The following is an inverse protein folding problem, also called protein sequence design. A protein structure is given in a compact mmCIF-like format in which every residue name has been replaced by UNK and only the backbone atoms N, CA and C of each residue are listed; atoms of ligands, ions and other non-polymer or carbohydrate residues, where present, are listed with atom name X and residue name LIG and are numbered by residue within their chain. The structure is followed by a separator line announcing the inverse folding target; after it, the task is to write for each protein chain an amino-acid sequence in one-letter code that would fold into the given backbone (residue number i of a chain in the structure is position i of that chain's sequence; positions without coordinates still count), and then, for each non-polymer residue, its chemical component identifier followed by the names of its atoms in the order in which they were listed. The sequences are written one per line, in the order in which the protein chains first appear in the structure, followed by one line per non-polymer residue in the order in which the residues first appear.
data_IF_995818448276
#
_entry.id   IF_995818448276
#
_cell.length_a   1.000
_cell.length_b   1.000
_cell.length_c   1.000
_cell.angle_alpha   90.00
_cell.angle_beta   90.00
_cell.angle_gamma   90.00
#
_symmetry.space_group_name_H-M   'P 1'
#
loop_
_entity.id
_entity.type
_entity.pdbx_description
1 polymer ?
#
# COMPACT_ATOMS: atom_id res chain seq x y z
N UNK A 1 14.68 -0.49 14.28
CA UNK A 1 12.95 -0.82 14.50
C UNK A 1 12.56 -1.83 13.65
N UNK A 2 13.21 -2.35 12.09
CA UNK A 2 13.05 -2.90 11.14
C UNK A 2 12.68 -4.37 11.44
N UNK A 3 13.59 -5.30 12.27
CA UNK A 3 13.32 -6.64 12.69
C UNK A 3 12.26 -7.30 13.21
N UNK A 4 11.64 -6.53 14.35
CA UNK A 4 10.11 -6.55 14.80
C UNK A 4 8.93 -6.84 13.58
N UNK A 5 9.26 -5.52 12.70
CA UNK A 5 7.84 -5.45 12.50
C UNK A 5 7.98 -6.41 11.29
N UNK A 6 9.47 -6.86 10.43
CA UNK A 6 9.38 -7.58 9.12
C UNK A 6 9.57 -9.12 9.70
N UNK A 7 9.64 -9.43 10.98
CA UNK A 7 9.07 -10.86 11.86
C UNK A 7 7.58 -10.73 11.91
N UNK A 8 6.35 -9.83 12.05
CA UNK A 8 5.72 -9.59 12.20
C UNK A 8 4.68 -9.84 10.66
N UNK A 9 5.73 -9.33 9.97
CA UNK A 9 4.70 -9.89 8.14
C UNK A 9 5.26 -10.73 8.13
N UNK A 10 6.15 -11.54 8.14
CA UNK A 10 6.65 -12.93 7.75
C UNK A 10 5.81 -14.49 7.96
N UNK A 11 5.29 -13.66 10.11
CA UNK A 11 4.81 -14.61 10.47
C UNK A 11 3.40 -14.73 9.73
N UNK A 12 2.50 -13.19 9.69
CA UNK A 12 1.23 -13.15 9.13
C UNK A 12 1.41 -14.12 7.62
N UNK A 13 2.16 -13.91 6.57
CA UNK A 13 1.97 -14.16 5.31
C UNK A 13 2.76 -15.67 5.63
N UNK A 14 3.16 -16.38 6.49
CA UNK A 14 3.29 -18.11 6.25
C UNK A 14 2.19 -17.98 6.98
N UNK A 15 1.34 -17.64 7.64
CA UNK A 15 -0.19 -17.99 8.79
C UNK A 15 -1.04 -18.41 7.08
N UNK A 16 -0.84 -16.97 6.53
CA UNK A 16 -1.85 -16.72 5.63
C UNK A 16 -2.28 -18.40 4.69
N UNK A 17 -1.19 -18.71 4.01
CA UNK A 17 -0.70 -19.98 3.13
C UNK A 17 -1.33 -20.90 4.23
N UNK A 18 -0.62 -21.05 5.22
CA UNK A 18 -0.47 -22.52 6.11
C UNK A 18 -2.06 -22.64 6.38
N UNK A 19 -3.34 -21.75 6.90
CA UNK A 19 -4.45 -22.10 7.40
C UNK A 19 -5.11 -21.90 5.47
N UNK A 20 -4.98 -21.56 4.31
CA UNK A 20 -5.88 -22.04 3.63
C UNK A 20 -5.71 -23.29 3.19
N UNK A 21 -5.07 -23.92 3.74
CA UNK A 21 -4.98 -25.97 3.77
C UNK A 21 -5.68 -26.25 4.70
N UNK A 22 -6.30 -25.81 5.77
CA UNK A 22 -6.81 -26.36 7.21
C UNK A 22 -8.33 -26.02 7.00
N UNK A 23 -8.57 -26.74 6.04
CA UNK A 23 -10.38 -26.96 6.06
C UNK A 23 -10.97 -26.92 7.67
N UNK A 24 -10.68 -27.92 8.54
CA UNK A 24 -10.85 -27.95 9.87
C UNK A 24 -11.43 -26.22 10.82
N UNK A 25 -10.67 -25.76 10.37
CA UNK A 25 -10.82 -24.25 10.70
C UNK A 25 -10.61 -23.39 10.02
N UNK A 26 -11.33 -22.80 9.34
CA UNK A 26 -11.93 -22.06 8.30
C UNK A 26 -11.80 -20.57 8.68
N UNK A 27 -12.39 -20.43 9.70
CA UNK A 27 -12.41 -19.01 10.64
C UNK A 27 -10.91 -18.62 11.34
N UNK A 28 -9.98 -19.22 10.99
CA UNK A 28 -8.72 -19.23 11.41
C UNK A 28 -7.98 -18.35 9.89
N UNK A 29 -8.60 -19.16 8.68
CA UNK A 29 -8.23 -18.55 7.62
C UNK A 29 -8.75 -17.19 7.43
N UNK A 30 -10.35 -16.95 7.60
CA UNK A 30 -10.73 -15.86 7.19
C UNK A 30 -9.94 -14.89 8.37
N UNK A 31 -9.72 -15.18 9.57
CA UNK A 31 -9.19 -13.49 10.40
C UNK A 31 -7.15 -13.73 9.89
N UNK A 32 -6.68 -14.86 8.57
CA UNK A 32 -5.49 -14.48 8.50
C UNK A 32 -5.67 -13.30 7.31
N UNK A 33 -6.78 -14.07 6.49
CA UNK A 33 -6.96 -12.93 5.64
C UNK A 33 -7.49 -11.34 6.15
N UNK A 34 -8.07 -11.32 6.62
CA UNK A 34 -8.31 -10.08 7.43
C UNK A 34 -7.36 -9.47 7.95
N UNK A 35 -5.99 -9.80 8.91
CA UNK A 35 -5.12 -9.23 9.50
C UNK A 35 -4.16 -9.26 7.62
N UNK A 36 -4.00 -9.90 6.78
CA UNK A 36 -2.91 -9.17 5.81
C UNK A 36 -4.03 -8.42 4.81
N UNK A 37 -5.10 -8.29 4.59
CA UNK A 37 -5.31 -7.06 3.81
C UNK A 37 -5.71 -5.66 5.00
N UNK A 38 -6.11 -5.57 6.15
CA UNK A 38 -4.53 -4.92 7.04
C UNK A 38 -3.94 -4.39 6.82
N UNK A 39 -3.03 -5.39 7.38
CA UNK A 39 -1.64 -5.26 7.25
C UNK A 39 -1.17 -4.65 5.28
N UNK A 40 -1.80 -4.51 4.74
CA UNK A 40 -1.63 -3.44 2.95
C UNK A 40 -1.95 -2.24 3.25
N UNK A 41 -2.98 -1.94 4.31
CA UNK A 41 -3.15 -0.41 5.06
C UNK A 41 -4.74 -0.58 4.44
N UNK A 42 -5.75 -1.16 4.10
CA UNK A 42 -6.60 -0.87 3.82
C UNK A 42 -7.61 -1.40 4.78
N UNK A 43 -9.01 -0.57 5.51
CA UNK A 43 -9.57 -0.90 6.54
C UNK A 43 -10.52 -2.06 6.27
N UNK A 44 -10.14 -2.98 7.77
CA UNK A 44 -10.85 -4.03 7.85
C UNK A 44 -12.34 -4.23 8.56
N UNK A 45 -13.50 -4.61 7.84
CA UNK A 45 -14.77 -4.54 9.20
C UNK A 45 -15.03 -6.14 9.21
N UNK A 46 -15.01 -6.99 10.45
CA UNK A 46 -15.22 -8.19 10.57
C UNK A 46 -16.71 -8.53 11.08
N UNK A 47 -17.19 -9.05 10.76
CA UNK A 47 -18.63 -8.82 10.96
C UNK A 47 -18.98 -10.60 12.24
N UNK A 48 -19.11 -10.49 12.89
CA UNK A 48 -18.78 -11.82 14.11
C UNK A 48 -20.70 -12.36 13.99
N UNK A 49 -20.54 -13.70 14.25
CA UNK A 49 -21.68 -14.33 14.81
C UNK A 49 -21.11 -15.88 14.71
N UNK A 50 -22.48 -16.65 14.95
CA UNK A 50 -21.96 -18.26 15.02
C UNK A 50 -21.63 -18.49 13.89
N UNK A 51 -20.95 -19.38 12.81
CA UNK A 51 -20.76 -19.60 11.85
C UNK A 51 -20.86 -18.73 10.28
N UNK A 52 -20.60 -17.56 10.89
CA UNK A 52 -20.43 -16.71 9.69
C UNK A 52 -19.34 -15.52 10.54
N UNK A 53 -18.43 -15.61 9.91
CA UNK A 53 -17.34 -14.36 10.36
C UNK A 53 -17.64 -13.68 8.37
N UNK A 54 -18.02 -12.70 8.17
CA UNK A 54 -17.97 -11.94 7.43
C UNK A 54 -16.94 -11.23 6.83
N UNK A 55 -15.94 -11.16 6.19
CA UNK A 55 -15.27 -9.77 6.11
C UNK A 55 -15.49 -8.96 5.12
N UNK A 56 -15.79 -7.25 5.39
CA UNK A 56 -15.38 -6.57 4.22
C UNK A 56 -14.00 -5.57 4.32
N UNK A 57 -14.00 -4.83 3.38
CA UNK A 57 -12.61 -4.41 3.17
C UNK A 57 -13.72 -2.91 2.54
N UNK A 58 -12.55 -1.46 3.13
CA UNK A 58 -12.89 -0.20 2.63
C UNK A 58 -11.80 0.21 2.28
N UNK A 59 -12.13 0.73 0.75
CA UNK A 59 -10.82 1.31 -0.07
C UNK A 59 -10.80 2.37 -0.01
N UNK A 60 -9.80 3.19 0.57
CA UNK A 60 -9.90 4.75 0.04
C UNK A 60 -8.82 4.98 -1.33
N UNK A 61 -9.24 5.41 -2.31
CA UNK A 61 -9.23 5.44 -3.75
C UNK A 61 -8.47 6.82 -3.48
N UNK A 62 -9.42 8.06 -2.79
CA UNK A 62 -9.04 9.45 -2.79
C UNK A 62 -10.30 9.46 -1.59
N UNK A 63 -9.84 10.84 -0.83
CA UNK A 63 -10.87 11.46 0.11
C UNK A 63 -12.52 11.40 0.01
N UNK A 64 -12.81 11.34 -1.44
CA UNK A 64 -14.33 11.22 -1.82
C UNK A 64 -15.16 10.33 -2.19
N UNK A 65 -13.92 8.97 -2.83
CA UNK A 65 -14.30 7.65 -3.41
C UNK A 65 -13.55 7.06 -2.42
N UNK A 66 -14.45 6.03 -2.24
CA UNK A 66 -14.67 5.12 -1.46
C UNK A 66 -15.16 3.59 -1.87
N UNK A 67 -14.52 2.17 -1.87
CA UNK A 67 -15.18 1.27 -2.58
C UNK A 67 -14.93 -0.14 -1.37
N UNK A 68 -15.94 -0.58 -0.95
CA UNK A 68 -16.74 -1.78 0.02
C UNK A 68 -16.38 -2.93 -1.11
N UNK A 69 -15.44 -3.85 -0.81
CA UNK A 69 -14.95 -5.01 -1.05
C UNK A 69 -15.48 -6.06 0.08
N UNK A 70 -16.53 -7.16 -0.59
CA UNK A 70 -16.91 -8.55 0.42
C UNK A 70 -15.85 -9.38 0.17
N UNK A 71 -15.35 -9.56 0.98
CA UNK A 71 -14.37 -10.94 1.09
C UNK A 71 -14.99 -12.20 1.56
N UNK A 72 -14.69 -13.41 0.73
CA UNK A 72 -15.04 -14.49 0.85
C UNK A 72 -13.37 -15.63 1.24
N UNK A 73 -13.16 -16.16 2.40
CA UNK A 73 -12.50 -17.05 2.52
C UNK A 73 -12.61 -18.63 2.28
N UNK A 74 -12.06 -19.69 1.28
CA UNK A 74 -12.33 -20.28 1.03
C UNK A 74 -10.99 -21.70 0.93
N UNK A 75 -11.04 -22.25 1.91
CA UNK A 75 -10.04 -23.21 2.08
C UNK A 75 -10.34 -24.61 1.74
N UNK A 76 -9.06 -25.49 1.53
CA UNK A 76 -9.62 -26.41 0.98
C UNK A 76 -8.32 -27.31 1.25
N UNK A 77 -8.48 -28.57 1.55
CA UNK A 77 -7.31 -29.64 2.57
C UNK A 77 -6.31 -30.13 1.22
N UNK A 78 -7.08 -30.30 0.27
CA UNK A 78 -6.05 -30.65 -0.94
C UNK A 78 -5.20 -29.71 -1.22
N UNK A 79 -5.69 -28.32 -1.14
CA UNK A 79 -5.00 -26.92 -2.11
C UNK A 79 -5.87 -26.50 -3.01
N UNK A 80 -6.83 -26.80 -3.26
CA UNK A 80 -7.44 -26.34 -4.89
C UNK A 80 -8.71 -26.35 -4.76
N UNK A 81 -9.86 -25.15 -4.40
CA UNK A 81 -10.71 -24.98 -4.45
C UNK A 81 -11.54 -24.92 -5.98
N UNK A 82 -12.35 -26.08 -5.97
CA UNK A 82 -13.24 -26.43 -7.41
C UNK A 82 -14.93 -25.88 -7.48
N UNK A 83 -15.02 -25.85 -8.67
CA UNK A 83 -16.65 -25.32 -8.78
C UNK A 83 -17.76 -25.88 -7.38
N UNK A 84 -17.50 -26.78 -6.91
CA UNK A 84 -18.22 -27.53 -5.63
C UNK A 84 -18.38 -26.65 -4.70
N UNK A 85 -16.98 -26.38 -4.26
CA UNK A 85 -16.78 -25.02 -3.29
C UNK A 85 -17.24 -23.93 -3.24
N UNK A 86 -17.56 -23.68 -4.30
CA UNK A 86 -17.70 -22.24 -4.59
C UNK A 86 -19.10 -21.94 -5.05
N UNK A 87 -20.15 -21.55 -4.55
CA UNK A 87 -21.54 -21.12 -4.71
C UNK A 87 -21.83 -19.25 -5.33
N UNK A 88 -21.32 -19.46 -6.45
CA UNK A 88 -21.31 -17.65 -7.13
C UNK A 88 -22.91 -17.07 -6.72
N UNK A 89 -23.55 -17.67 -6.35
CA UNK A 89 -24.81 -16.70 -6.42
C UNK A 89 -24.90 -16.44 -4.76
N UNK A 90 -24.22 -17.33 -3.99
CA UNK A 90 -24.24 -17.13 -2.32
C UNK A 90 -22.95 -15.77 -2.05
N UNK A 91 -21.77 -15.47 -3.28
CA UNK A 91 -20.92 -14.85 -3.39
C UNK A 91 -21.70 -13.15 -3.48
N UNK A 92 -23.01 -13.40 -4.31
CA UNK A 92 -23.61 -12.24 -4.74
C UNK A 92 -24.47 -11.69 -3.70
N UNK A 93 -25.30 -12.65 -3.09
CA UNK A 93 -25.80 -12.34 -1.84
C UNK A 93 -24.88 -11.61 -0.60
N UNK A 94 -24.08 -12.40 -1.11
CA UNK A 94 -22.75 -11.52 0.45
C UNK A 94 -22.41 -10.06 0.04
N UNK A 95 -22.09 -9.92 -1.27
CA UNK A 95 -22.16 -8.67 -1.43
C UNK A 95 -22.99 -7.47 -1.45
N UNK A 96 -24.25 -7.74 -1.73
CA UNK A 96 -25.35 -7.28 -1.78
C UNK A 96 -25.35 -6.79 0.14
N UNK A 97 -25.43 -7.90 0.75
CA UNK A 97 -26.21 -7.98 2.23
C UNK A 97 -25.19 -6.83 2.80
N UNK A 98 -24.16 -6.81 2.40
CA UNK A 98 -22.70 -6.16 3.09
C UNK A 98 -22.84 -4.19 2.12
N UNK A 99 -23.50 -3.78 1.03
CA UNK A 99 -23.31 -2.82 0.11
C UNK A 99 -21.99 -2.98 -0.43
N UNK A 100 -21.42 -3.88 -0.76
CA UNK A 100 -20.32 -4.11 -1.49
C UNK A 100 -20.61 -4.25 -2.46
N UNK A 101 -19.16 -3.25 -3.42
CA UNK A 101 -19.44 -3.16 -5.08
C UNK A 101 -18.82 -4.55 -5.60
N UNK A 102 -17.69 -4.90 -4.86
CA UNK A 102 -17.52 -5.97 -5.91
C UNK A 102 -17.16 -7.03 -4.71
N UNK A 103 -16.64 -8.05 -4.98
CA UNK A 103 -16.33 -9.53 -4.48
C UNK A 103 -15.08 -9.70 -4.59
N UNK A 104 -14.17 -10.38 -3.66
CA UNK A 104 -12.70 -10.84 -3.61
C UNK A 104 -13.25 -12.56 -3.35
N UNK A 105 -12.40 -13.09 -3.90
CA UNK A 105 -12.60 -14.76 -3.30
C UNK A 105 -11.21 -14.87 -3.10
N UNK A 106 -10.69 -15.39 -1.64
CA UNK A 106 -9.55 -15.90 -1.34
C UNK A 106 -9.39 -17.12 -1.11
N UNK A 107 -8.38 -17.80 -1.46
CA UNK A 107 -8.43 -19.50 -1.58
C UNK A 107 -6.77 -19.88 -1.67
N UNK A 108 -6.70 -21.38 -1.62
CA UNK A 108 -5.12 -22.31 -1.73
C UNK A 108 -4.50 -21.72 -2.84
N UNK A 109 -5.51 -22.15 -3.82
CA UNK A 109 -5.52 -22.55 -5.46
C UNK A 109 -6.99 -22.35 -5.74
N UNK A 110 -6.91 -22.21 -7.02
CA UNK A 110 -8.46 -22.18 -7.97
C UNK A 110 -8.15 -23.22 -9.14
N UNK A 111 -9.49 -23.99 -9.28
CA UNK A 111 -9.76 -24.84 -10.91
C UNK A 111 -9.66 -23.95 -11.82
N UNK A 112 -9.83 -24.24 -13.04
CA UNK A 112 -9.93 -23.66 -14.50
C UNK A 112 -11.54 -23.29 -14.86
N UNK A 113 -12.25 -23.65 -13.75
CA UNK A 113 -13.71 -24.05 -13.94
C UNK A 113 -14.03 -22.54 -13.07
N UNK A 114 -13.56 -22.71 -11.97
CA UNK A 114 -13.54 -21.19 -10.48
C UNK A 114 -13.00 -19.84 -11.51
N UNK A 115 -12.06 -20.17 -11.91
CA UNK A 115 -11.48 -19.36 -12.66
C UNK A 115 -12.43 -18.37 -14.24
N UNK A 116 -12.79 -19.51 -14.47
CA UNK A 116 -14.07 -19.09 -15.36
C UNK A 116 -15.39 -18.50 -15.10
N UNK A 117 -15.86 -18.76 -13.72
CA UNK A 117 -17.01 -18.21 -13.55
C UNK A 117 -16.43 -17.16 -12.71
N UNK A 118 -15.81 -16.98 -12.03
CA UNK A 118 -15.36 -15.21 -11.38
C UNK A 118 -15.18 -14.62 -12.26
N UNK A 119 -15.14 -14.94 -13.88
CA UNK A 119 -14.58 -14.02 -14.31
C UNK A 119 -16.29 -13.05 -15.20
N UNK A 120 -17.21 -14.09 -15.33
CA UNK A 120 -18.20 -13.93 -16.15
C UNK A 120 -19.35 -13.56 -14.69
N UNK A 121 -19.06 -13.29 -13.36
CA UNK A 121 -19.59 -12.94 -12.01
C UNK A 121 -18.93 -11.84 -11.28
N UNK A 122 -17.99 -11.09 -12.23
CA UNK A 122 -16.82 -10.23 -11.85
C UNK A 122 -16.37 -10.29 -10.10
N UNK A 123 -16.13 -11.76 -10.09
CA UNK A 123 -14.94 -12.13 -8.76
C UNK A 123 -14.27 -11.81 -8.87
N UNK A 124 -13.35 -10.94 -8.30
CA UNK A 124 -11.48 -11.23 -7.88
C UNK A 124 -11.33 -12.66 -7.86
N UNK A 125 -10.14 -12.64 -7.66
CA UNK A 125 -9.82 -14.12 -7.71
C UNK A 125 -8.11 -13.48 -6.86
N UNK A 126 -7.71 -14.08 -5.49
CA UNK A 126 -6.31 -13.88 -5.08
C UNK A 126 -5.79 -14.99 -4.35
N UNK A 127 -5.01 -15.59 -4.69
CA UNK A 127 -4.23 -17.14 -3.63
C UNK A 127 -3.92 -16.72 -2.62
N UNK A 128 -3.84 -17.62 -1.65
CA UNK A 128 -3.20 -17.70 -0.21
C UNK A 128 -1.62 -16.98 -0.79
N UNK A 129 -1.13 -17.50 -1.41
CA UNK A 129 0.01 -17.17 -1.74
C UNK A 129 0.13 -15.79 -2.54
N UNK A 130 -0.44 -15.51 -3.34
CA UNK A 130 -0.26 -14.23 -4.14
C UNK A 130 -0.62 -13.22 -2.77
N UNK A 131 -1.68 -13.14 -2.09
CA UNK A 131 -1.96 -12.41 -0.98
C UNK A 131 -0.47 -12.48 0.19
N UNK A 132 0.10 -13.39 0.84
CA UNK A 132 0.76 -13.50 1.11
C UNK A 132 2.48 -12.69 0.69
N UNK A 133 2.39 -13.31 -0.31
CA UNK A 133 3.67 -12.12 -1.10
C UNK A 133 3.51 -10.80 -1.53
N UNK A 134 2.08 -10.75 -1.24
CA UNK A 134 1.33 -8.85 -1.70
C UNK A 134 2.25 -8.25 -0.02
N UNK A 135 1.78 -9.15 1.29
CA UNK A 135 2.01 -8.65 2.35
C UNK A 135 3.66 -8.47 1.92
N UNK A 136 4.21 -9.38 1.94
CA UNK A 136 5.90 -9.45 1.75
C UNK A 136 6.21 -8.43 1.44
N UNK A 137 5.98 -8.17 0.22
CA UNK A 137 6.77 -6.98 -0.82
C UNK A 137 6.19 -5.88 -0.13
N UNK A 138 4.76 -5.38 0.09
CA UNK A 138 4.31 -4.05 0.63
C UNK A 138 5.22 -3.72 1.76
N UNK A 139 5.85 -4.53 2.30
CA UNK A 139 6.72 -4.13 3.44
C UNK A 139 7.82 -3.93 3.19
N UNK A 140 8.27 -3.39 2.14
CA UNK A 140 9.68 -3.08 1.37
C UNK A 140 9.33 -2.15 -0.04
N UNK A 141 8.06 -2.27 -0.49
CA UNK A 141 7.70 -1.35 -1.58
C UNK A 141 6.06 -1.58 -1.41
N UNK A 142 5.59 -0.23 -0.72
CA UNK A 142 4.63 -0.10 -0.49
C UNK A 142 3.78 0.44 -1.69
N UNK A 143 2.46 -0.23 -1.96
CA UNK A 143 1.49 0.32 -3.19
C UNK A 143 0.64 1.26 -2.37
N UNK A 144 0.55 1.81 -3.12
CA UNK A 144 -0.84 3.17 -3.37
C UNK A 144 -1.77 2.10 -3.30
N UNK A 145 -2.94 3.21 -2.45
CA UNK A 145 -4.40 2.91 -2.07
C UNK A 145 -4.38 2.37 -3.42
N UNK A 146 -4.92 3.15 -4.67
CA UNK A 146 -5.36 2.69 -6.29
C UNK A 146 -4.89 1.01 -6.93
N UNK A 147 -3.51 0.93 -6.40
CA UNK A 147 -2.74 -0.16 -7.31
C UNK A 147 -3.36 -1.29 -6.12
N UNK A 148 -3.06 -1.28 -4.60
CA UNK A 148 -4.02 -2.30 -3.66
C UNK A 148 -5.57 -2.34 -4.25
N UNK A 149 -6.51 -1.48 -4.38
CA UNK A 149 -8.00 -1.49 -5.31
C UNK A 149 -7.81 -2.23 -6.72
N UNK A 150 -7.04 -1.78 -7.36
CA UNK A 150 -6.54 -2.79 -8.84
C UNK A 150 -6.33 -4.54 -8.27
N UNK A 151 -5.27 -4.38 -7.72
CA UNK A 151 -5.31 -5.75 -6.79
C UNK A 151 -6.46 -6.86 -6.46
N UNK A 152 -7.17 -5.85 -5.68
CA UNK A 152 -8.49 -6.81 -4.63
C UNK A 152 -10.14 -6.48 -5.67
N UNK A 153 -10.06 -5.37 -6.46
CA UNK A 153 -11.50 -5.65 -7.47
C UNK A 153 -10.85 -6.17 -8.67
N UNK A 154 -10.61 -5.76 -9.38
CA UNK A 154 -10.25 -6.70 -10.50
C UNK A 154 -10.06 -7.77 -10.66
N UNK A 155 -8.82 -8.67 -9.96
CA UNK A 155 -8.35 -10.00 -9.87
C UNK A 155 -7.34 -9.33 -10.86
N UNK A 156 -6.42 -8.84 -10.89
CA UNK A 156 -5.20 -8.07 -11.99
C UNK A 156 -4.95 -9.73 -12.14
N UNK A 157 -5.10 -9.87 -13.42
CA UNK A 157 -4.23 -11.18 -14.31
C UNK A 157 -2.33 -10.94 -14.04
N UNK A 158 -1.75 -11.94 -13.36
CA UNK A 158 -0.46 -11.76 -12.61
C UNK A 158 0.56 -11.85 -13.64
N UNK A 159 0.41 -11.12 -14.43
CA UNK A 159 1.15 -10.54 -15.26
C UNK A 159 1.13 -8.76 -15.70
N UNK A 160 0.11 -8.09 -15.14
CA UNK A 160 -0.80 -7.15 -14.60
C UNK A 160 -0.18 -6.37 -13.19
N UNK A 161 -0.57 -7.83 -12.47
CA UNK A 161 -0.18 -7.28 -10.72
C UNK A 161 1.61 -7.30 -11.10
N UNK A 162 2.32 -8.26 -11.59
CA UNK A 162 3.71 -8.10 -11.66
C UNK A 162 4.51 -6.54 -12.28
N UNK A 163 3.83 -5.86 -13.15
CA UNK A 163 3.53 -5.19 -13.84
C UNK A 163 3.77 -4.11 -13.04
N UNK A 164 2.33 -4.07 -12.01
CA UNK A 164 2.04 -2.72 -10.92
C UNK A 164 3.22 -2.80 -9.79
N UNK A 165 3.93 -4.24 -9.43
CA UNK A 165 5.09 -4.39 -8.01
C UNK A 165 6.32 -3.55 -9.03
N UNK A 166 6.86 -4.17 -10.09
CA UNK A 166 8.02 -3.42 -10.79
C UNK A 166 7.77 -1.83 -10.89
N UNK A 167 6.68 -1.52 -11.21
CA UNK A 167 6.27 0.16 -11.29
C UNK A 167 6.65 0.48 -10.03
N UNK A 168 6.47 -0.15 -8.95
CA UNK A 168 6.37 0.58 -7.48
C UNK A 168 7.66 0.30 -7.38
N UNK A 169 8.25 -0.98 -6.96
CA UNK A 169 10.07 -0.97 -6.91
C UNK A 169 10.95 -0.06 -7.60
N UNK A 170 10.29 0.15 -8.71
CA UNK A 170 11.09 1.19 -10.14
C UNK A 170 10.99 2.85 -9.02
N UNK A 171 9.91 3.14 -8.74
CA UNK A 171 9.71 4.35 -8.33
C UNK A 171 10.51 4.45 -6.95
N UNK A 172 10.15 3.33 -5.91
CA UNK A 172 11.11 3.22 -4.51
C UNK A 172 12.51 3.80 -4.96
N UNK A 173 13.10 2.76 -5.76
CA UNK A 173 14.29 3.04 -6.26
C UNK A 173 14.45 4.51 -6.43
N UNK A 174 14.11 5.17 -7.20
CA UNK A 174 14.17 6.33 -8.38
C UNK A 174 14.10 7.34 -6.67
N UNK A 175 13.09 6.97 -5.86
CA UNK A 175 12.98 7.88 -4.89
C UNK A 175 13.95 7.97 -3.71
N UNK A 176 14.25 7.01 -3.67
CA UNK A 176 15.75 6.42 -2.67
C UNK A 176 17.05 7.10 -3.36
N UNK A 177 17.09 6.61 -4.24
CA UNK A 177 18.59 7.31 -5.53
C UNK A 177 18.45 8.95 -5.23
N UNK A 178 17.37 9.52 -5.23
CA UNK A 178 16.98 10.87 -5.44
C UNK A 178 17.80 11.38 -4.15
N UNK A 179 16.53 10.80 -3.11
CA UNK A 179 17.00 11.82 -1.94
C UNK A 179 18.59 11.29 -1.35
N UNK A 180 19.39 10.17 -1.93
CA UNK A 180 20.36 10.42 -1.40
C UNK A 180 21.17 10.67 -1.89
N UNK A 181 21.14 11.09 -3.37
CA UNK A 181 22.45 12.57 -4.02
C UNK A 181 21.76 13.50 -3.44
N UNK A 182 20.59 13.92 -2.95
CA UNK A 182 20.13 15.32 -2.48
C UNK A 182 20.83 15.59 -0.89
N UNK A 183 20.64 14.73 -0.54
CA UNK A 183 21.08 14.40 1.05
C UNK A 183 22.84 13.98 1.01
N UNK A 184 23.85 13.38 -0.29
CA UNK A 184 25.09 13.48 -0.39
C UNK A 184 25.32 15.20 -0.47
N UNK A 185 24.78 15.68 -1.80
CA UNK A 185 25.52 16.69 -1.98
C UNK A 185 24.77 18.56 -0.94
N UNK A 186 23.94 17.63 -0.26
CA UNK A 186 23.32 18.92 0.79
C UNK A 186 23.89 18.52 1.86
N UNK A 187 25.08 17.64 2.00
CA UNK A 187 25.93 17.67 3.42
C UNK A 187 27.42 17.56 2.73
N UNK A 188 27.59 18.30 1.65
CA UNK A 188 29.35 18.05 0.71
C UNK A 188 29.66 19.66 0.95
N UNK A 189 30.29 19.90 1.79
CA UNK A 189 30.77 21.72 1.94
C UNK A 189 31.61 21.92 0.35
N UNK A 190 31.95 21.35 0.04
CA UNK A 190 32.50 21.36 -1.42
C UNK A 190 31.42 21.59 -2.73
N UNK A 191 30.63 20.86 -2.42
CA UNK A 191 28.88 21.29 -3.21
C UNK A 191 28.18 22.04 -2.90
N UNK A 192 27.92 21.92 -1.39
CA UNK A 192 27.44 23.32 -1.30
C UNK A 192 27.64 24.97 -1.67
N UNK A 193 29.58 24.71 -1.72
CA UNK A 193 30.12 25.95 -2.27
C UNK A 193 30.05 26.37 -3.92
N UNK A 194 30.05 25.20 -4.14
CA UNK A 194 29.83 25.36 -6.23
C UNK A 194 28.35 25.45 -6.64
N UNK A 195 27.18 24.92 -6.19
CA UNK A 195 25.91 24.83 -6.44
C UNK A 195 25.23 25.53 -5.28
N UNK A 196 25.68 26.23 -4.49
CA UNK A 196 24.63 26.69 -3.61
C UNK A 196 23.82 25.66 -3.07
N UNK A 197 23.84 24.91 -2.86
CA UNK A 197 23.32 23.40 -2.31
C UNK A 197 21.64 23.31 -3.53
N UNK A 198 21.92 24.20 -4.65
CA UNK A 198 20.91 23.71 -5.59
C UNK A 198 21.45 22.35 -6.33
N UNK A 199 20.05 21.82 -6.66
CA UNK A 199 20.62 20.22 -7.73
C UNK A 199 19.31 20.43 -8.19
N UNK A 200 19.39 20.40 -9.85
CA UNK A 200 18.60 20.05 -11.28
C UNK A 200 18.79 18.97 -11.56
N UNK A 201 17.55 18.40 -12.14
CA UNK A 201 17.55 16.78 -12.68
C UNK A 201 18.61 16.63 -13.21
N UNK A 202 19.02 17.63 -14.09
CA UNK A 202 20.42 16.73 -15.00
C UNK A 202 21.82 16.73 -13.61
N UNK A 203 21.85 17.24 -12.34
CA UNK A 203 22.99 16.95 -11.89
C UNK A 203 22.56 15.75 -11.05
N UNK A 204 21.32 15.70 -10.59
CA UNK A 204 21.27 14.52 -10.30
C UNK A 204 21.20 13.07 -11.46
N UNK A 205 20.96 13.23 -12.34
CA UNK A 205 21.00 12.18 -13.17
C UNK A 205 22.70 12.09 -13.30
N UNK A 206 23.61 13.01 -13.72
CA UNK A 206 24.84 12.61 -13.55
C UNK A 206 25.64 12.13 -12.52
N UNK A 207 25.01 12.43 -11.44
CA UNK A 207 25.75 11.77 -10.09
C UNK A 207 25.00 10.08 -9.83
N UNK A 208 24.01 10.03 -10.08
CA UNK A 208 23.05 8.59 -9.68
C UNK A 208 23.18 7.80 -11.12
N UNK A 209 23.44 8.24 -12.45
CA UNK A 209 23.45 7.17 -13.82
C UNK A 209 24.46 6.14 -13.61
N UNK A 210 25.19 6.00 -12.93
CA UNK A 210 26.15 4.54 -12.35
C UNK A 210 25.65 4.05 -11.01
N UNK A 211 24.68 4.44 -10.32
CA UNK A 211 24.40 3.62 -9.38
C UNK A 211 23.32 2.24 -9.51
N UNK A 212 22.89 2.29 -11.05
CA UNK A 212 21.91 1.23 -11.64
C UNK A 212 21.96 0.69 -12.81
N UNK A 213 21.68 -0.62 -12.59
CA UNK A 213 22.03 -1.13 -14.02
C UNK A 213 21.24 -0.46 -15.42
N UNK A 214 20.08 0.14 -14.75
CA UNK A 214 19.57 1.05 -15.95
C UNK A 214 18.92 2.29 -15.14
N UNK A 215 19.98 3.26 -15.62
CA UNK A 215 19.81 4.26 -15.05
C UNK A 215 18.14 5.35 -15.13
N UNK A 216 18.39 6.13 -14.17
CA UNK A 216 16.99 6.94 -14.15
C UNK A 216 16.53 7.70 -15.36
N UNK A 217 15.45 7.90 -15.91
CA UNK A 217 15.35 8.90 -16.74
C UNK A 217 15.05 10.11 -16.00
N UNK A 218 14.65 10.89 -16.95
CA UNK A 218 14.22 12.02 -16.42
C UNK A 218 12.60 12.64 -15.62
N UNK A 219 12.01 11.78 -16.26
CA UNK A 219 10.60 11.61 -15.28
C UNK A 219 10.66 11.13 -14.09
N UNK A 220 11.24 9.78 -14.34
CA UNK A 220 11.48 9.75 -12.75
C UNK A 220 12.45 10.08 -11.75
N UNK A 221 12.80 11.24 -12.38
CA UNK A 221 13.52 12.04 -11.18
C UNK A 221 12.65 13.19 -10.94
N UNK A 222 11.92 13.77 -12.07
CA UNK A 222 10.57 14.89 -11.49
C UNK A 222 9.97 14.24 -10.74
N UNK A 223 9.41 12.93 -10.88
CA UNK A 223 8.48 13.09 -10.14
C UNK A 223 8.70 12.41 -8.82
N UNK A 224 9.82 11.76 -8.38
CA UNK A 224 10.93 11.66 -6.80
C UNK A 224 10.97 13.22 -6.36
N UNK A 225 11.32 14.28 -7.31
CA UNK A 225 11.25 15.86 -6.91
C UNK A 225 10.03 16.18 -6.10
N UNK A 226 9.04 15.64 -7.08
CA UNK A 226 7.39 16.25 -7.18
C UNK A 226 7.01 15.85 -5.64
N UNK A 227 7.62 14.33 -5.28
CA UNK A 227 6.95 13.81 -3.80
C UNK A 227 7.64 14.19 -3.13
N UNK A 228 9.10 14.74 -3.11
CA UNK A 228 9.95 15.16 -1.84
C UNK A 228 9.72 16.42 -1.60
N UNK A 229 9.04 17.15 -2.78
CA UNK A 229 8.62 18.73 -2.52
C UNK A 229 7.66 18.87 -1.04
N UNK A 230 7.68 20.55 -1.17
CA UNK A 230 6.44 20.69 -0.31
C UNK A 230 4.73 20.63 -1.46
N UNK A 231 4.20 20.50 -0.41
CA UNK A 231 2.30 20.34 -0.96
C UNK A 231 2.13 21.22 -1.90
N UNK A 232 2.45 22.49 -1.70
CA UNK A 232 1.88 23.25 -2.66
C UNK A 232 3.00 24.60 -3.06
N UNK A 233 4.58 23.72 -3.54
CA UNK A 233 5.42 24.32 -4.86
C UNK A 233 4.55 24.26 -6.25
N UNK A 234 4.35 25.36 -6.65
CA UNK A 234 3.42 25.35 -8.17
C UNK A 234 4.82 25.47 -9.30
N UNK A 235 5.96 25.53 -8.82
CA UNK A 235 6.78 25.92 -10.01
C UNK A 235 8.07 24.95 -9.92
N UNK A 236 7.65 23.60 -10.36
CA UNK A 236 8.84 22.97 -11.04
C UNK A 236 8.91 22.88 -12.78
N UNK A 237 9.28 24.15 -13.19
CA UNK A 237 9.57 24.75 -14.51
C UNK A 237 10.61 24.52 -14.78
N UNK A 238 11.26 23.84 -14.11
CA UNK A 238 13.31 23.88 -14.64
C UNK A 238 14.31 24.31 -13.62
N UNK A 239 13.52 25.14 -12.72
CA UNK A 239 14.18 25.50 -11.79
C UNK A 239 14.32 24.80 -10.10
N UNK A 240 15.65 24.57 -10.16
CA UNK A 240 16.24 24.36 -8.50
C UNK A 240 15.61 24.18 -7.07
N UNK A 241 15.72 22.74 -7.13
CA UNK A 241 15.46 22.01 -5.75
C UNK A 241 16.52 23.36 -4.76
N UNK A 242 15.57 24.28 -3.57
CA UNK A 242 16.14 24.62 -2.51
C UNK A 242 15.56 23.46 -1.43
N UNK A 243 16.94 22.82 -0.51
CA UNK A 243 17.03 22.75 0.92
C UNK A 243 17.01 23.93 1.89
N UNK A 244 15.41 25.07 1.53
CA UNK A 244 15.78 25.81 3.03
C UNK A 244 16.43 25.19 4.21
N UNK A 245 17.70 25.91 4.83
CA UNK A 245 18.31 25.55 5.78
C UNK A 245 17.58 26.80 6.70
N UNK A 246 16.40 26.92 7.08
CA UNK A 246 15.66 27.41 8.23
C UNK A 246 16.41 26.86 9.77
N UNK A 247 17.30 27.66 10.32
CA UNK A 247 18.21 27.87 11.11
C UNK A 247 16.36 28.46 12.03
N UNK A 248 15.68 27.28 12.78
CA UNK A 248 14.78 27.84 13.83
C UNK A 248 15.51 27.93 14.79
N UNK A 249 15.33 29.49 15.25
CA UNK A 249 15.72 30.40 17.13
C UNK A 249 15.10 28.92 17.95
N UNK A 250 15.88 28.87 18.19
CA UNK A 250 15.65 28.05 19.67
C UNK A 250 14.19 28.86 20.40
N UNK A 251 12.92 27.54 20.48
CA UNK A 251 12.06 27.35 21.14
C UNK A 251 12.13 27.85 22.99
N UNK A 252 11.79 28.62 23.37
CA UNK A 252 11.64 29.01 25.05
C UNK A 252 10.81 27.90 25.72
N UNK A 253 11.52 27.44 27.03
CA UNK A 253 10.85 26.37 27.75
C UNK A 253 9.28 27.12 27.89
N UNK A 254 8.02 25.94 28.06
CA UNK A 254 6.94 26.22 28.71
C UNK A 254 7.22 26.45 30.26
N UNK A 255 6.77 27.84 31.02
CA UNK A 255 6.11 28.21 32.25
C UNK A 255 4.45 27.67 32.42
N UNK A 256 5.14 27.11 33.59
CA UNK A 256 3.57 27.15 34.38
C UNK A 256 2.94 28.47 34.98
N UNK A 257 1.92 28.01 34.66
CA UNK A 257 0.90 29.61 35.06
C UNK A 257 -0.12 29.90 34.95
N UNK A 258 -1.48 29.59 36.22
CA UNK A 258 -2.32 29.59 36.29
C UNK A 258 -3.57 30.52 36.22
N UNK A 259 -4.59 30.39 36.30
CA UNK A 259 -5.50 31.51 36.50
C UNK A 259 -5.35 33.00 35.89
N UNK A 260 -7.11 33.57 35.44
CA UNK A 260 -7.94 33.40 35.81
C UNK A 260 -9.17 34.25 34.91
N UNK A 261 -10.31 34.11 35.02
CA UNK A 261 -11.13 35.01 34.09
C UNK A 261 -11.75 36.39 34.39
N UNK A 262 -11.80 37.30 33.55
CA UNK A 262 -12.90 37.89 33.54
C UNK A 262 -13.12 38.46 32.34
N UNK A 263 -15.06 38.64 32.36
CA UNK A 263 -15.42 39.72 31.44
C UNK A 263 -15.48 41.25 31.76
N UNK A 264 -14.80 41.72 30.41
CA UNK A 264 -16.10 43.59 30.32
C UNK A 264 -16.01 44.00 29.35
N UNK A 265 -17.06 44.08 28.49
CA UNK A 265 -17.31 45.21 27.54
C UNK A 265 -17.28 46.48 28.48
N UNK A 266 -17.45 47.44 28.24
CA UNK A 266 -18.19 48.54 27.10
C UNK A 266 -17.24 49.51 26.21
N UNK A 267 -17.74 50.05 25.25
CA UNK A 267 -19.36 50.52 24.70
C UNK A 267 -19.56 50.55 23.04
#
# INVERSE_FOLDING_TARGET
MTDTGQRSFGSLATEVVQAATDSADYQRFERAVAAALNALGVDVETHGGPKKTDVVIELWQSPTDRQRVAVEAKTDGAGLVTDQDVKFWRLGEHRERHMAQSTLLVGPQFDARVTQEAAREKVALITARELADAVMRHSRTPLSPREIAAMVTAGEDAEALALTWRAAERRQEALSLVLHTLWKSGNDPVDIRYTTGVLGVSDIWREAKGALETPLDSSEIEEALTFLGPPSSPEWNGRAATMSSRRHPLWPPPVCGRWLLSLNRPA
#
